data_IF_896259848032
#
_entry.id   IF_896259848032
#
_cell.length_a   1.000
_cell.length_b   1.000
_cell.length_c   1.000
_cell.angle_alpha   90.00
_cell.angle_beta   90.00
_cell.angle_gamma   90.00
#
_symmetry.space_group_name_H-M   'P 1'
#
loop_
_entity.id
_entity.type
_entity.pdbx_description
1 polymer ?
#
# COMPACT_ATOMS: atom_id res chain seq x y z
N UNK A 1 33.30 -25.26 -9.63
CA UNK A 1 31.48 -24.83 -10.48
C UNK A 1 30.96 -26.10 -10.05
N UNK A 2 29.89 -25.86 -8.87
CA UNK A 2 29.13 -26.80 -8.22
C UNK A 2 27.42 -26.38 -8.28
N UNK A 3 26.66 -26.57 -9.17
CA UNK A 3 25.56 -26.63 -8.81
C UNK A 3 24.79 -27.00 -7.58
N UNK A 4 24.73 -25.67 -6.92
CA UNK A 4 23.77 -25.15 -5.75
C UNK A 4 22.21 -25.58 -6.48
N UNK A 5 22.05 -27.00 -6.37
CA UNK A 5 20.50 -27.41 -6.70
C UNK A 5 19.70 -26.60 -5.38
N UNK A 6 18.63 -25.97 -5.55
CA UNK A 6 17.76 -25.49 -5.01
C UNK A 6 16.72 -26.72 -4.66
N UNK A 7 17.34 -27.60 -3.57
CA UNK A 7 15.68 -28.76 -2.98
C UNK A 7 14.64 -27.66 -3.20
N UNK A 8 13.99 -27.92 -3.76
CA UNK A 8 12.37 -27.71 -3.91
C UNK A 8 12.41 -28.08 -2.12
N UNK A 9 11.40 -26.72 -1.34
CA UNK A 9 11.19 -27.55 -0.21
C UNK A 9 9.58 -27.96 -0.27
N UNK A 10 9.08 -29.02 0.02
CA UNK A 10 8.06 -29.66 -0.03
C UNK A 10 7.27 -30.22 0.91
N UNK A 11 7.86 -30.13 2.36
CA UNK A 11 6.98 -30.16 3.60
C UNK A 11 6.77 -31.65 3.04
N UNK A 12 7.83 -32.38 3.08
CA UNK A 12 7.75 -33.76 3.09
C UNK A 12 8.71 -34.32 4.50
N UNK A 13 8.07 -33.97 5.63
CA UNK A 13 8.88 -34.82 6.63
C UNK A 13 9.28 -35.68 7.01
N UNK A 14 10.05 -36.61 7.17
CA UNK A 14 10.07 -38.26 7.74
C UNK A 14 9.63 -38.83 8.99
N UNK A 15 9.76 -37.44 9.91
CA UNK A 15 9.12 -37.40 11.34
C UNK A 15 8.04 -36.47 11.68
N UNK A 16 7.47 -36.25 10.48
CA UNK A 16 6.03 -35.81 10.48
C UNK A 16 4.82 -36.03 11.76
N UNK A 17 4.49 -35.66 12.59
CA UNK A 17 3.12 -36.18 13.20
C UNK A 17 1.60 -36.05 12.70
N UNK A 18 1.34 -34.99 11.88
CA UNK A 18 0.08 -34.45 11.00
C UNK A 18 1.00 -34.51 9.80
N UNK A 19 -0.41 -34.73 8.78
CA UNK A 19 -0.41 -34.08 7.58
C UNK A 19 -1.39 -33.15 7.09
N UNK A 20 -1.20 -32.03 6.68
CA UNK A 20 -2.29 -31.18 6.09
C UNK A 20 -2.79 -31.48 4.74
N UNK A 21 -4.02 -31.39 4.30
CA UNK A 21 -4.39 -31.15 2.98
C UNK A 21 -4.97 -30.41 2.41
N UNK A 22 -4.17 -29.70 1.26
CA UNK A 22 -5.04 -27.92 0.97
C UNK A 22 -6.69 -28.58 0.33
N UNK A 23 -7.42 -27.43 -0.35
CA UNK A 23 -8.85 -27.50 -0.51
C UNK A 23 -8.37 -28.01 -2.32
N UNK A 24 -7.73 -27.40 -2.65
CA UNK A 24 -7.76 -27.11 -4.31
C UNK A 24 -7.86 -28.19 -4.99
N UNK A 25 -8.42 -28.35 -6.29
CA UNK A 25 -7.87 -29.75 -6.94
C UNK A 25 -6.77 -30.86 -6.98
N UNK A 26 -5.23 -30.00 -6.51
CA UNK A 26 -4.49 -30.84 -6.55
C UNK A 26 -4.68 -31.37 -5.43
N UNK A 27 -4.71 -31.56 -3.99
CA UNK A 27 -5.07 -31.78 -2.48
C UNK A 27 -3.63 -31.94 -1.99
N UNK A 28 -2.68 -31.15 -2.35
CA UNK A 28 -1.37 -31.52 -2.15
C UNK A 28 -1.20 -31.96 -0.62
N UNK A 29 -0.86 -32.61 -0.52
CA UNK A 29 -0.49 -33.29 1.18
C UNK A 29 1.06 -32.59 1.05
N UNK A 30 1.39 -31.83 3.15
CA UNK A 30 1.89 -31.35 3.65
C UNK A 30 2.23 -32.25 5.20
N UNK A 31 3.38 -32.66 4.97
CA UNK A 31 3.97 -33.78 6.21
C UNK A 31 4.72 -32.61 7.53
N UNK A 32 3.74 -32.73 8.28
CA UNK A 32 4.31 -31.23 9.29
C UNK A 32 4.44 -31.65 10.98
N UNK A 33 4.75 -30.80 11.51
CA UNK A 33 4.92 -30.87 13.03
C UNK A 33 3.62 -30.12 13.52
N UNK A 34 3.29 -30.79 14.66
CA UNK A 34 2.02 -30.12 15.38
C UNK A 34 2.69 -28.98 16.34
N UNK A 35 3.64 -29.46 16.99
CA UNK A 35 4.97 -28.70 17.82
C UNK A 35 4.94 -27.14 17.17
N UNK A 36 5.68 -27.14 16.20
CA UNK A 36 5.78 -26.23 15.23
C UNK A 36 4.94 -25.20 14.98
N UNK A 37 3.68 -26.20 14.27
CA UNK A 37 2.39 -25.19 13.89
C UNK A 37 1.59 -24.71 15.43
N UNK A 38 1.51 -25.22 16.54
CA UNK A 38 1.30 -24.84 17.67
C UNK A 38 1.82 -23.31 18.52
N UNK A 39 2.99 -23.52 17.64
CA UNK A 39 3.88 -22.38 18.25
C UNK A 39 3.94 -21.37 17.68
N UNK A 40 3.36 -21.21 16.22
CA UNK A 40 3.33 -20.60 15.64
C UNK A 40 2.06 -20.17 15.33
N UNK A 41 1.00 -20.75 15.68
CA UNK A 41 -0.51 -20.66 15.26
C UNK A 41 -1.48 -21.16 16.67
N UNK A 42 -1.99 -19.94 17.76
CA UNK A 42 -3.04 -20.56 18.56
C UNK A 42 -4.36 -21.19 18.40
N UNK A 43 -4.65 -21.06 16.86
CA UNK A 43 -5.93 -21.76 16.42
C UNK A 43 -5.23 -23.52 16.16
N UNK A 44 -4.30 -23.99 15.57
CA UNK A 44 -3.13 -25.08 15.71
C UNK A 44 -3.54 -25.65 17.13
N UNK A 45 -2.64 -25.13 17.62
CA UNK A 45 -2.59 -25.29 18.95
C UNK A 45 -4.17 -26.29 19.67
N UNK A 46 -5.21 -25.14 19.52
CA UNK A 46 -6.46 -25.64 20.21
C UNK A 46 -6.86 -26.42 19.71
N UNK A 47 -6.87 -26.46 18.08
CA UNK A 47 -7.24 -27.74 17.75
C UNK A 47 -6.27 -29.07 17.74
N UNK A 48 -5.57 -29.26 18.03
CA UNK A 48 -4.78 -30.31 18.46
C UNK A 48 -5.08 -30.77 19.87
N UNK A 49 -6.02 -29.98 21.12
CA UNK A 49 -5.99 -30.23 21.93
C UNK A 49 -7.60 -30.95 21.84
N UNK A 50 -8.30 -30.42 21.03
CA UNK A 50 -9.40 -30.75 20.99
C UNK A 50 -9.21 -32.88 20.89
N UNK A 51 -10.43 -33.70 21.24
CA UNK A 51 -9.96 -35.21 20.62
C UNK A 51 -10.44 -35.37 19.61
N UNK A 52 -8.96 -35.98 19.13
CA UNK A 52 -9.38 -36.47 17.50
C UNK A 52 -9.81 -38.22 17.41
N UNK A 53 -10.77 -38.11 16.48
CA UNK A 53 -10.90 -39.55 15.84
C UNK A 53 -9.87 -40.52 16.17
N UNK A 54 -10.07 -41.38 16.66
CA UNK A 54 -8.87 -43.04 16.69
C UNK A 54 -7.99 -42.96 15.46
N UNK A 55 -6.80 -42.58 15.12
CA UNK A 55 -5.91 -42.96 13.82
C UNK A 55 -6.23 -44.74 13.82
N UNK A 56 -7.09 -44.97 12.40
CA UNK A 56 -6.93 -46.88 12.58
C UNK A 56 -5.69 -47.11 11.56
N UNK A 57 -4.79 -47.56 12.49
CA UNK A 57 -3.66 -48.71 11.32
C UNK A 57 -2.58 -47.90 11.25
N UNK A 58 -1.77 -47.06 12.60
CA UNK A 58 -0.97 -45.85 12.33
C UNK A 58 -0.37 -45.20 11.07
N UNK A 59 -1.49 -44.64 10.47
CA UNK A 59 -1.31 -44.04 9.80
C UNK A 59 -1.49 -42.58 10.72
N UNK A 60 -0.88 -41.08 10.39
CA UNK A 60 -0.93 -40.19 10.46
C UNK A 60 -1.84 -39.04 10.29
N UNK A 61 -2.50 -38.46 11.20
CA UNK A 61 -3.19 -37.87 11.11
C UNK A 61 -3.63 -36.60 10.66
N UNK A 62 -4.61 -36.67 9.52
CA UNK A 62 -4.79 -35.82 8.06
C UNK A 62 -5.97 -34.89 8.73
N UNK A 63 -5.98 -33.61 8.14
CA UNK A 63 -6.10 -32.49 8.05
C UNK A 63 -6.91 -31.80 6.91
N UNK A 64 -7.67 -31.77 6.31
CA UNK A 64 -8.38 -31.11 5.35
C UNK A 64 -8.59 -29.51 5.81
N UNK A 65 -7.51 -28.81 4.97
CA UNK A 65 -7.46 -27.43 4.72
C UNK A 65 -8.50 -26.83 3.81
N UNK A 66 -9.04 -25.51 4.35
CA UNK A 66 -9.80 -24.61 3.61
C UNK A 66 -9.00 -23.94 2.47
N UNK A 67 -7.57 -23.77 2.62
CA UNK A 67 -6.76 -22.68 2.01
C UNK A 67 -5.88 -23.66 0.69
N UNK A 68 -5.54 -23.12 -0.21
CA UNK A 68 -5.05 -23.86 -1.40
C UNK A 68 -3.50 -23.86 -0.97
N UNK A 69 -3.03 -24.93 -2.41
CA UNK A 69 -1.89 -25.51 -2.04
C UNK A 69 -0.60 -24.19 -2.01
N UNK A 70 -0.77 -23.03 -2.53
CA UNK A 70 0.29 -21.83 -2.89
C UNK A 70 0.40 -21.22 -1.80
N UNK A 71 -1.28 -21.20 -0.71
CA UNK A 71 -1.63 -20.10 0.51
C UNK A 71 -0.92 -20.92 1.36
N UNK A 72 -0.80 -22.27 1.62
CA UNK A 72 -0.37 -23.20 2.79
C UNK A 72 1.22 -23.15 2.36
N UNK A 73 1.57 -23.56 0.85
CA UNK A 73 2.73 -23.71 1.09
C UNK A 73 3.83 -22.70 1.56
N UNK A 74 3.42 -21.17 0.77
CA UNK A 74 3.27 -19.97 1.49
C UNK A 74 3.56 -19.49 3.04
N UNK A 75 2.52 -19.90 4.02
CA UNK A 75 2.49 -20.09 5.31
C UNK A 75 3.50 -21.03 6.13
N UNK A 76 3.30 -22.01 5.41
CA UNK A 76 4.33 -22.97 6.13
C UNK A 76 5.63 -22.05 6.24
N UNK A 77 6.11 -21.74 4.80
CA UNK A 77 7.56 -20.91 4.73
C UNK A 77 7.76 -20.11 6.28
N UNK A 78 6.42 -19.43 6.37
CA UNK A 78 6.91 -18.10 7.11
C UNK A 78 6.64 -18.79 8.99
N UNK A 79 6.19 -20.47 8.69
CA UNK A 79 6.20 -20.67 10.43
C UNK A 79 7.89 -21.61 10.51
N UNK A 80 8.04 -22.93 9.54
CA UNK A 80 9.44 -23.39 9.66
C UNK A 80 10.59 -22.59 9.24
N UNK A 81 11.89 -22.96 9.63
CA UNK A 81 12.82 -22.30 10.12
C UNK A 81 13.72 -22.20 8.40
N UNK A 82 12.93 -21.83 7.36
CA UNK A 82 13.20 -21.69 6.02
C UNK A 82 13.19 -20.03 5.15
N UNK A 83 13.82 -19.58 4.47
CA UNK A 83 13.18 -18.27 3.69
C UNK A 83 12.55 -18.27 3.37
N UNK A 84 11.90 -16.81 4.14
CA UNK A 84 10.33 -16.59 3.94
C UNK A 84 9.99 -16.30 2.12
N UNK A 85 8.59 -16.57 2.07
CA UNK A 85 8.25 -16.57 0.75
C UNK A 85 8.16 -15.04 0.08
N UNK A 86 8.75 -14.78 -1.17
CA UNK A 86 9.09 -13.55 -2.12
C UNK A 86 7.58 -13.78 -2.54
N UNK A 87 6.26 -12.87 -2.33
CA UNK A 87 5.20 -12.33 -2.71
C UNK A 87 5.28 -11.42 -3.77
N UNK A 88 5.37 -11.68 -5.09
CA UNK A 88 5.58 -11.17 -5.99
C UNK A 88 4.10 -9.69 -6.59
N UNK A 89 2.56 -10.06 -5.67
CA UNK A 89 1.44 -9.44 -6.42
C UNK A 89 0.58 -9.58 -5.04
N UNK A 90 -0.29 -8.23 -5.45
CA UNK A 90 -1.67 -7.86 -3.98
C UNK A 90 -2.41 -9.42 -4.27
N UNK A 91 -2.76 -9.83 -5.68
CA UNK A 91 -3.38 -11.12 -5.94
C UNK A 91 -3.17 -12.43 -5.11
N UNK A 92 -1.61 -12.66 -4.91
CA UNK A 92 -0.97 -13.65 -4.16
C UNK A 92 -0.98 -13.11 -2.51
N UNK A 93 -0.75 -11.75 -2.38
CA UNK A 93 -0.55 -11.49 -1.12
C UNK A 93 -2.16 -11.64 -0.07
N UNK A 94 -3.18 -10.96 -0.35
CA UNK A 94 -4.39 -11.29 0.38
C UNK A 94 -4.87 -12.32 0.08
N UNK A 95 -4.90 -13.21 -0.65
CA UNK A 95 -5.28 -14.88 0.05
C UNK A 95 -4.30 -15.57 1.26
N UNK A 96 -2.77 -15.04 1.29
CA UNK A 96 -1.69 -15.81 2.37
C UNK A 96 -2.06 -14.88 3.40
N UNK A 97 -2.49 -13.25 3.46
CA UNK A 97 -2.93 -12.49 4.39
C UNK A 97 -4.07 -13.09 5.16
N UNK A 98 -5.34 -13.48 4.61
CA UNK A 98 -6.20 -13.87 4.81
C UNK A 98 -6.10 -14.79 5.40
N UNK A 99 -5.41 -15.98 4.79
CA UNK A 99 -5.24 -17.15 5.60
C UNK A 99 -4.33 -17.23 7.06
N UNK A 100 -3.63 -16.02 7.16
CA UNK A 100 -2.42 -16.12 8.30
C UNK A 100 -3.49 -15.34 9.17
N UNK A 101 -4.16 -14.49 9.12
CA UNK A 101 -4.76 -13.62 10.09
C UNK A 101 -6.28 -15.14 10.52
N UNK A 102 -6.68 -15.78 9.72
CA UNK A 102 -7.77 -16.78 9.98
C UNK A 102 -7.47 -17.73 10.65
N UNK A 103 -5.79 -17.96 10.89
CA UNK A 103 -4.99 -18.97 11.31
C UNK A 103 -4.47 -18.34 12.54
N UNK A 104 -4.36 -17.02 12.99
CA UNK A 104 -3.46 -16.74 13.81
C UNK A 104 -2.22 -16.75 13.86
N UNK A 105 -1.39 -16.74 12.17
CA UNK A 105 -0.13 -16.59 12.29
C UNK A 105 0.63 -15.42 12.27
N UNK A 106 1.16 -14.78 13.72
CA UNK A 106 1.50 -13.46 13.86
C UNK A 106 2.52 -12.97 12.79
N UNK A 107 3.53 -14.08 12.78
CA UNK A 107 5.22 -14.23 12.08
C UNK A 107 4.60 -13.35 10.45
N UNK A 108 3.50 -14.55 10.02
CA UNK A 108 3.18 -14.39 9.24
C UNK A 108 2.24 -13.03 8.44
N UNK A 109 1.47 -12.54 9.24
CA UNK A 109 1.21 -11.12 9.21
C UNK A 109 2.07 -10.08 9.28
N UNK A 110 2.72 -10.16 10.04
CA UNK A 110 4.04 -9.17 10.27
C UNK A 110 4.74 -8.62 9.12
N UNK A 111 5.09 -10.07 8.28
CA UNK A 111 5.84 -9.97 7.05
C UNK A 111 5.06 -9.47 6.09
N UNK A 112 4.16 -9.56 6.06
CA UNK A 112 2.67 -9.86 4.83
C UNK A 112 2.07 -8.04 4.78
N UNK A 113 2.14 -7.70 6.06
CA UNK A 113 2.20 -6.19 6.28
C UNK A 113 3.46 -5.05 5.81
N UNK A 114 4.68 -5.62 6.19
CA UNK A 114 5.80 -5.37 5.47
C UNK A 114 5.80 -5.28 3.65
N UNK A 115 5.57 -6.36 3.55
CA UNK A 115 5.43 -6.22 1.96
C UNK A 115 4.46 -5.79 1.36
N UNK A 116 3.30 -5.83 1.83
CA UNK A 116 1.87 -5.08 1.12
C UNK A 116 2.55 -3.43 1.02
N UNK A 117 3.63 -3.06 2.04
CA UNK A 117 3.81 -1.67 1.92
C UNK A 117 4.96 -1.29 1.12
N UNK A 118 5.27 -1.83 0.55
CA UNK A 118 6.30 -2.16 -0.39
C UNK A 118 5.93 -0.58 -1.62
N UNK A 119 7.41 -0.36 -1.81
CA UNK A 119 6.94 1.38 -3.01
C UNK A 119 6.57 1.04 -4.33
N UNK A 120 6.92 -0.44 -4.81
CA UNK A 120 6.24 -1.09 -6.38
C UNK A 120 4.62 -0.57 -5.84
N UNK A 121 3.75 -1.46 -4.99
CA UNK A 121 2.45 -1.35 -4.75
C UNK A 121 2.05 -0.80 -4.77
N UNK A 122 2.52 0.77 -3.85
CA UNK A 122 2.07 1.76 -3.15
C UNK A 122 2.41 3.09 -4.26
N UNK A 123 3.20 2.94 -5.86
CA UNK A 123 2.88 3.72 -6.42
C UNK A 123 2.17 2.86 -7.31
N UNK A 124 2.12 2.40 -8.32
CA UNK A 124 1.41 1.57 -9.03
C UNK A 124 -0.21 1.17 -8.42
N UNK A 125 -0.67 0.78 -7.14
CA UNK A 125 -1.90 0.40 -6.62
C UNK A 125 -2.15 1.24 -5.25
N UNK A 126 -2.18 2.26 -5.04
CA UNK A 126 -2.55 2.92 -3.67
C UNK A 126 -3.51 2.96 -3.04
N UNK A 127 -4.49 2.76 -4.21
CA UNK A 127 -6.00 2.60 -3.70
C UNK A 127 -6.16 1.16 -3.52
N UNK A 128 -5.63 0.12 -3.82
CA UNK A 128 -6.06 -0.79 -3.91
C UNK A 128 -4.88 -1.39 -2.32
N UNK A 129 -3.80 -1.04 -2.18
CA UNK A 129 -3.30 -0.92 -0.93
C UNK A 129 -3.62 -0.45 0.56
N UNK A 130 -4.72 0.98 -0.15
CA UNK A 130 -5.61 1.32 1.19
C UNK A 130 -6.70 0.33 1.31
N UNK A 131 -7.91 0.02 0.10
CA UNK A 131 -8.37 -1.22 0.49
C UNK A 131 -8.30 -2.29 1.50
N UNK A 132 -6.72 -3.06 1.35
CA UNK A 132 -6.37 -4.11 1.91
C UNK A 132 -6.64 -4.01 3.11
N UNK A 133 -5.38 -3.09 3.21
CA UNK A 133 -5.30 -2.36 4.87
C UNK A 133 -6.89 -2.22 5.34
N UNK A 134 -7.70 -1.18 4.93
CA UNK A 134 -8.66 -1.10 5.75
C UNK A 134 -9.76 -2.54 6.22
N UNK A 135 -9.72 -3.26 5.18
CA UNK A 135 -10.03 -4.70 5.00
C UNK A 135 -9.90 -5.76 6.47
N UNK A 136 -8.60 -5.38 6.38
CA UNK A 136 -7.48 -6.31 7.59
C UNK A 136 -7.62 -5.56 8.99
N UNK A 137 -8.01 -4.54 9.03
CA UNK A 137 -7.64 -3.33 10.20
C UNK A 137 -6.36 -3.39 10.20
N UNK A 138 -5.40 -2.99 9.21
CA UNK A 138 -3.74 -2.42 9.39
C UNK A 138 -3.58 -1.22 9.31
N UNK A 139 -4.09 -0.57 10.08
CA UNK A 139 -4.14 1.02 10.70
C UNK A 139 -2.69 1.81 10.16
N UNK A 140 -1.14 1.14 10.70
CA UNK A 140 -0.33 1.72 10.53
C UNK A 140 -0.31 1.65 8.02
N UNK A 141 -0.72 0.83 7.68
CA UNK A 141 -0.68 0.33 6.41
C UNK A 141 -1.44 0.83 5.63
N UNK A 142 -2.77 1.18 6.14
CA UNK A 142 -3.53 1.93 5.64
C UNK A 142 -3.16 3.52 5.96
N UNK A 143 -2.46 4.13 6.53
CA UNK A 143 -2.58 5.66 6.66
C UNK A 143 -1.39 6.20 5.82
N UNK A 144 -0.40 4.73 5.37
CA UNK A 144 1.01 5.27 4.56
C UNK A 144 0.38 4.53 3.12
N UNK A 145 -0.45 3.56 2.81
CA UNK A 145 -1.35 3.96 1.70
C UNK A 145 -2.49 5.37 1.33
N UNK A 146 -2.99 5.81 2.11
CA UNK A 146 -3.91 7.03 2.10
C UNK A 146 -3.18 8.29 1.62
N UNK A 147 -1.61 7.93 2.16
CA UNK A 147 -0.87 9.06 1.96
C UNK A 147 -0.45 9.10 0.17
N UNK A 148 -0.10 8.08 -0.12
CA UNK A 148 0.36 7.53 -1.92
C UNK A 148 -1.06 7.76 -2.31
N UNK A 149 -2.50 7.73 -2.04
CA UNK A 149 -3.28 8.01 -2.61
C UNK A 149 -3.53 9.61 -3.33
N UNK A 150 -2.90 10.53 -2.15
CA UNK A 150 -3.33 11.90 -2.52
C UNK A 150 -2.15 12.41 -3.92
N UNK A 151 -1.46 11.35 -4.70
CA UNK A 151 -0.54 11.25 -5.87
C UNK A 151 -1.80 11.46 -7.29
N UNK A 152 -3.01 10.50 -6.88
CA UNK A 152 -3.54 10.07 -7.78
C UNK A 152 -4.65 10.50 -7.82
N UNK A 153 -6.05 10.99 -8.72
CA UNK A 153 -6.90 11.12 -9.11
C UNK A 153 -7.81 9.74 -8.13
N UNK A 154 -8.27 9.23 -7.38
CA UNK A 154 -8.92 8.37 -6.60
C UNK A 154 -10.19 8.07 -7.35
N UNK A 155 -10.90 8.67 -8.11
CA UNK A 155 -11.85 8.46 -9.37
C UNK A 155 -11.54 7.59 -10.53
N UNK A 156 -9.71 7.99 -11.14
CA UNK A 156 -9.70 7.41 -12.12
C UNK A 156 -8.94 5.81 -11.83
N UNK A 157 -8.65 6.04 -10.48
CA UNK A 157 -7.87 4.34 -10.17
C UNK A 157 -8.67 3.15 -10.38
N UNK A 158 -8.10 2.30 -11.01
CA UNK A 158 -8.93 0.72 -11.15
C UNK A 158 -9.14 0.64 -10.39
N UNK A 159 -10.76 0.10 -10.75
CA UNK A 159 -11.75 -1.04 -9.88
C UNK A 159 -10.90 -2.25 -9.35
N UNK A 160 -10.71 -2.33 -8.07
CA UNK A 160 -10.52 -3.32 -7.39
C UNK A 160 -11.38 -4.24 -6.62
N UNK A 161 -11.35 -6.08 -6.85
CA UNK A 161 -11.97 -6.07 -5.83
C UNK A 161 -11.87 -6.31 -4.60
N UNK A 162 -10.61 -5.92 -4.10
CA UNK A 162 -10.46 -5.57 -2.40
C UNK A 162 -11.08 -4.52 -2.20
N UNK A 163 -11.88 -3.52 -3.24
CA UNK A 163 -12.84 -2.40 -2.40
C UNK A 163 -14.26 -2.83 -2.41
N UNK A 164 -14.53 -4.10 -2.53
CA UNK A 164 -15.73 -4.86 -2.35
C UNK A 164 -15.54 -5.11 -0.60
N UNK A 165 -14.83 -5.62 -0.51
CA UNK A 165 -14.29 -5.67 1.26
C UNK A 165 -14.39 -4.69 2.26
N UNK A 166 -14.51 -3.46 1.71
CA UNK A 166 -14.36 -2.14 2.42
C UNK A 166 -15.95 -1.63 2.74
N UNK A 167 -16.00 -0.60 3.75
CA UNK A 167 -17.35 -0.28 4.10
C UNK A 167 -17.08 1.07 3.64
N UNK A 168 -18.55 1.41 2.96
CA UNK A 168 -18.84 2.85 2.36
C UNK A 168 -18.10 4.02 3.35
N UNK A 169 -18.09 3.66 4.80
CA UNK A 169 -17.18 4.60 5.63
C UNK A 169 -15.88 4.88 4.80
N UNK A 170 -15.15 3.54 5.20
CA UNK A 170 -13.42 3.66 4.73
C UNK A 170 -14.00 4.29 3.52
N UNK A 171 -14.07 4.49 2.55
CA UNK A 171 -14.03 4.58 1.21
C UNK A 171 -14.22 6.41 1.56
N UNK A 172 -15.36 6.96 2.25
CA UNK A 172 -15.52 8.01 2.08
C UNK A 172 -15.16 9.17 2.97
N UNK A 173 -13.99 8.29 4.07
CA UNK A 173 -13.03 8.72 5.24
C UNK A 173 -11.88 8.96 3.68
N UNK A 174 -11.79 8.37 2.93
CA UNK A 174 -10.41 8.54 1.93
C UNK A 174 -10.54 9.77 1.17
N UNK A 175 -12.11 9.62 0.50
CA UNK A 175 -12.35 11.59 -0.08
C UNK A 175 -12.58 12.96 0.85
N UNK A 176 -13.29 12.33 1.97
CA UNK A 176 -12.86 13.47 2.89
C UNK A 176 -11.26 14.19 3.31
N UNK A 177 -10.68 12.87 3.61
CA UNK A 177 -9.19 13.00 3.60
C UNK A 177 -8.59 13.84 2.12
N UNK A 178 -9.06 13.61 0.95
CA UNK A 178 -8.78 14.65 -0.43
C UNK A 178 -9.11 15.53 -0.04
N UNK A 179 -10.27 15.44 0.09
CA UNK A 179 -10.65 16.86 0.23
C UNK A 179 -10.11 17.72 1.24
N UNK A 180 -9.71 17.73 2.22
CA UNK A 180 -9.47 18.05 3.66
C UNK A 180 -7.89 18.65 3.12
N UNK A 181 -7.70 18.07 2.63
CA UNK A 181 -6.34 18.14 2.11
C UNK A 181 -5.81 19.22 0.79
N UNK A 182 -6.89 19.08 -0.19
CA UNK A 182 -6.97 19.81 -1.88
C UNK A 182 -6.90 21.06 -0.76
N UNK A 183 -8.11 20.96 -0.09
CA UNK A 183 -8.48 22.67 0.68
C UNK A 183 -7.27 23.37 1.16
N UNK A 184 -6.31 22.57 2.61
CA UNK A 184 -5.19 23.56 3.03
C UNK A 184 -4.53 23.36 2.02
N UNK A 185 -4.04 23.02 1.23
CA UNK A 185 -2.76 23.31 0.30
C UNK A 185 -3.75 24.06 -1.36
N UNK A 186 -4.47 24.04 -0.88
CA UNK A 186 -4.98 25.75 -2.18
C UNK A 186 -5.63 26.83 -1.00
N UNK A 187 -5.21 26.37 0.01
CA UNK A 187 -5.05 28.09 0.76
C UNK A 187 -3.66 28.22 1.47
N UNK A 188 -2.99 27.49 1.38
CA UNK A 188 -1.32 27.67 1.45
C UNK A 188 -0.83 28.21 0.24
N UNK A 189 -1.50 28.07 -0.95
CA UNK A 189 -0.77 29.06 -2.18
C UNK A 189 -1.59 30.57 -2.02
N UNK A 190 -0.80 31.66 -1.33
CA UNK A 190 -1.35 33.01 -0.68
C UNK A 190 -1.30 33.68 -2.51
N UNK A 191 -2.68 33.86 -2.95
CA UNK A 191 -2.53 34.96 -4.17
C UNK A 191 -1.69 35.95 -4.04
N UNK A 192 -1.22 36.83 -3.14
CA UNK A 192 -0.46 37.77 -3.09
C UNK A 192 0.83 37.78 -2.73
N UNK A 193 1.68 36.51 -2.27
CA UNK A 193 2.65 35.87 -2.01
C UNK A 193 3.81 36.10 -3.13
N UNK A 194 4.16 36.21 -4.64
CA UNK A 194 4.12 36.87 -5.45
C UNK A 194 4.24 38.46 -6.32
N UNK A 195 5.07 39.46 -5.94
CA UNK A 195 4.95 40.69 -6.88
C UNK A 195 5.71 40.42 -8.10
N UNK A 196 5.27 41.43 -9.23
CA UNK A 196 6.52 41.25 -10.37
C UNK A 196 6.75 43.24 -10.08
N UNK A 197 8.17 43.34 -10.40
CA UNK A 197 8.51 44.66 -10.85
C UNK A 197 7.87 45.73 -11.46
N UNK A 198 7.30 45.02 -12.30
CA UNK A 198 6.36 45.58 -13.72
C UNK A 198 5.02 46.38 -12.50
N UNK A 199 4.97 47.61 -13.08
CA UNK A 199 4.11 48.69 -12.11
C UNK A 199 2.27 47.53 -12.12
N UNK A 200 2.21 47.45 -13.52
CA UNK A 200 0.73 46.94 -13.70
C UNK A 200 0.50 45.31 -13.44
N UNK A 201 1.64 44.49 -13.19
CA UNK A 201 1.82 42.85 -12.53
C UNK A 201 2.10 42.79 -11.10
N UNK A 202 0.82 42.81 -10.52
CA UNK A 202 0.72 43.03 -8.65
C UNK A 202 -0.98 42.20 -8.80
N UNK A 203 -0.89 41.09 -8.06
CA UNK A 203 0.19 40.29 -8.40
C UNK A 203 0.71 39.65 -9.25
N UNK A 204 2.38 39.12 -9.27
CA UNK A 204 2.74 38.44 -10.63
C UNK A 204 2.03 37.32 -11.27
N UNK A 205 1.94 37.75 -12.34
CA UNK A 205 0.70 37.38 -13.70
C UNK A 205 1.15 36.08 -13.62
N UNK A 206 2.51 35.24 -13.65
CA UNK A 206 2.82 34.14 -13.81
C UNK A 206 2.26 33.23 -12.41
N UNK A 207 2.62 33.86 -10.83
CA UNK A 207 1.79 33.41 -10.22
C UNK A 207 0.49 33.07 -10.01
N UNK A 208 -0.20 34.07 -10.54
CA UNK A 208 -1.58 33.92 -10.87
C UNK A 208 -1.97 32.73 -11.64
N UNK A 209 -0.89 32.97 -12.66
CA UNK A 209 -1.84 31.47 -13.65
C UNK A 209 -1.10 30.48 -13.25
N UNK A 210 0.05 29.94 -12.16
CA UNK A 210 0.26 29.47 -11.55
C UNK A 210 -0.64 28.84 -10.58
N UNK A 211 -1.64 29.01 -9.53
CA UNK A 211 -2.32 29.25 -9.00
C UNK A 211 -3.86 28.69 -9.16
N UNK A 212 -4.03 29.37 -10.41
CA UNK A 212 -5.47 28.82 -11.22
C UNK A 212 -5.06 27.05 -11.69
N UNK A 213 -4.16 27.05 -12.23
CA UNK A 213 -3.65 25.54 -12.67
C UNK A 213 -3.72 24.75 -11.60
N UNK A 214 -2.79 24.54 -10.34
CA UNK A 214 -2.31 24.53 -9.36
C UNK A 214 -3.71 23.73 -8.34
N UNK A 215 -4.65 24.66 -8.40
CA UNK A 215 -5.92 24.99 -7.87
C UNK A 215 -6.54 23.44 -8.63
N UNK A 216 -7.07 23.61 -9.89
CA UNK A 216 -7.41 22.72 -10.76
C UNK A 216 -6.85 21.08 -10.17
N UNK A 217 -5.48 21.13 -10.33
CA UNK A 217 -4.58 19.72 -10.36
C UNK A 217 -4.54 19.30 -8.77
N UNK A 218 -4.26 20.13 -7.97
CA UNK A 218 -4.88 19.74 -6.63
C UNK A 218 -6.13 19.53 -6.09
N UNK A 219 -7.20 19.68 -6.64
CA UNK A 219 -8.14 19.37 -6.57
C UNK A 219 -8.55 17.73 -7.15
N UNK A 220 -7.84 17.18 -8.17
CA UNK A 220 -7.89 16.15 -8.40
C UNK A 220 -6.91 15.04 -7.67
N UNK A 221 -5.56 15.99 -7.01
CA UNK A 221 -4.12 15.28 -7.32
C UNK A 221 -3.51 16.07 -6.01
N UNK A 222 -4.33 16.20 -4.64
CA UNK A 222 -3.82 16.42 -3.65
C UNK A 222 -2.55 16.82 -3.02
N UNK A 223 -1.34 17.07 -3.91
CA UNK A 223 0.56 16.82 -3.94
C UNK A 223 0.68 17.78 -4.29
N UNK A 224 1.86 17.96 -3.07
CA UNK A 224 2.68 19.02 -3.69
C UNK A 224 3.94 18.66 -4.58
N UNK A 225 4.06 17.04 -4.81
CA UNK A 225 4.74 16.54 -5.98
C UNK A 225 4.51 16.87 -7.46
N UNK A 226 3.09 17.14 -7.72
CA UNK A 226 2.39 17.42 -8.84
C UNK A 226 2.22 18.76 -9.41
N UNK A 227 2.42 19.90 -8.63
CA UNK A 227 2.40 20.90 -8.84
C UNK A 227 3.56 21.83 -8.70
N UNK A 228 4.32 21.42 -8.14
CA UNK A 228 5.88 21.97 -8.02
C UNK A 228 6.93 21.41 -8.80
N UNK A 229 6.40 20.42 -9.67
CA UNK A 229 7.43 19.64 -11.23
C UNK A 229 7.95 20.64 -11.62
N UNK A 230 8.93 20.92 -12.85
CA UNK A 230 9.96 21.83 -13.31
C UNK A 230 9.15 22.39 -14.65
N UNK A 231 7.96 21.28 -15.31
CA UNK A 231 7.47 21.44 -16.49
C UNK A 231 5.90 22.64 -15.89
N UNK A 232 5.08 21.95 -14.57
CA UNK A 232 4.20 22.89 -14.18
C UNK A 232 4.44 24.57 -14.12
N UNK A 233 5.71 24.53 -13.38
CA UNK A 233 6.20 26.00 -13.06
C UNK A 233 6.48 26.62 -14.59
N UNK A 234 7.18 25.51 -15.50
CA UNK A 234 7.44 25.94 -16.42
C UNK A 234 6.21 26.70 -17.45
N UNK A 235 5.41 25.78 -17.71
CA UNK A 235 3.85 26.30 -18.22
C UNK A 235 3.33 27.66 -17.78
N UNK A 236 3.43 27.41 -16.09
CA UNK A 236 2.59 28.54 -15.75
C UNK A 236 3.08 29.85 -16.35
N UNK A 237 4.43 29.81 -16.18
CA UNK A 237 5.55 31.26 -16.65
C UNK A 237 5.12 31.27 -18.29
N UNK A 238 5.15 30.14 -19.13
CA UNK A 238 5.46 30.69 -20.48
C UNK A 238 3.84 30.86 -21.01
N UNK A 239 2.77 30.74 -20.06
CA UNK A 239 1.48 30.93 -20.58
C UNK A 239 1.30 33.04 -20.68
N UNK A 240 2.21 33.49 -19.74
CA UNK A 240 2.03 34.79 -19.30
C UNK A 240 3.32 35.70 -20.31
N UNK A 241 3.96 34.88 -20.87
CA UNK A 241 5.04 35.84 -21.26
C UNK A 241 5.01 36.90 -22.41
N UNK A 242 4.07 36.68 -22.99
CA UNK A 242 3.70 37.95 -24.05
C UNK A 242 2.75 39.06 -23.21
N UNK A 243 2.30 38.30 -22.13
CA UNK A 243 1.78 39.53 -21.32
C UNK A 243 2.67 40.43 -19.99
N UNK A 244 3.88 39.70 -19.93
CA UNK A 244 4.69 40.47 -19.03
C UNK A 244 6.21 39.74 -19.06
N UNK A 245 7.26 40.81 -20.06
CA UNK A 245 8.46 40.38 -20.21
C UNK A 245 9.35 39.85 -18.73
N UNK A 246 8.50 40.63 -17.56
CA UNK A 246 9.25 40.41 -16.34
C UNK A 246 9.19 39.28 -15.52
N UNK A 247 8.27 38.83 -16.04
CA UNK A 247 7.62 37.61 -15.15
C UNK A 247 8.40 35.95 -15.05
N UNK A 248 9.41 36.04 -16.25
CA UNK A 248 10.26 34.61 -16.23
C UNK A 248 11.30 34.94 -15.07
N UNK A 249 11.46 36.30 -15.03
CA UNK A 249 12.50 36.61 -14.33
C UNK A 249 12.49 36.45 -12.67
N UNK A 250 11.22 37.02 -12.57
CA UNK A 250 10.86 36.98 -10.80
C UNK A 250 10.37 35.80 -10.44
N UNK A 251 10.05 34.54 -11.90
CA UNK A 251 9.78 33.41 -10.90
C UNK A 251 11.22 32.49 -10.88
N UNK A 252 12.21 32.61 -11.95
CA UNK A 252 13.46 32.22 -11.34
C UNK A 252 14.06 32.57 -10.01
N UNK A 253 14.01 34.38 -9.93
CA UNK A 253 14.37 34.74 -8.75
C UNK A 253 13.76 34.04 -7.20
N UNK A 254 12.16 33.65 -7.55
CA UNK A 254 11.56 33.39 -6.64
C UNK A 254 11.74 31.87 -6.35
N UNK A 255 12.33 31.04 -7.13
CA UNK A 255 12.81 29.74 -6.67
C UNK A 255 13.10 28.92 -5.91
N UNK A 256 14.01 29.76 -5.12
CA UNK A 256 14.23 29.33 -3.00
C UNK A 256 13.38 29.43 -2.69
N UNK A 257 12.35 30.61 -2.36
CA UNK A 257 11.30 30.72 -1.56
C UNK A 257 9.89 29.66 -1.95
N UNK A 258 9.92 29.05 -3.48
CA UNK A 258 9.25 27.95 -3.77
C UNK A 258 9.19 27.00 -3.23
N UNK A 259 10.60 26.39 -3.13
CA UNK A 259 10.93 25.44 -2.05
C UNK A 259 10.67 25.59 -0.84
N UNK A 260 10.83 26.36 -0.21
CA UNK A 260 10.37 26.86 1.03
C UNK A 260 8.91 26.62 1.56
N UNK A 261 8.33 27.12 0.16
CA UNK A 261 6.41 26.79 0.07
C UNK A 261 6.42 25.57 -0.22
N UNK A 262 6.37 24.44 -1.10
CA UNK A 262 6.45 22.92 -0.84
C UNK A 262 6.98 22.71 0.19
N UNK A 263 7.39 22.86 0.83
CA UNK A 263 8.17 22.02 2.68
C UNK A 263 7.43 22.43 3.30
N UNK A 264 6.86 23.80 3.19
CA UNK A 264 5.55 24.05 4.60
C UNK A 264 4.39 23.56 4.17
N UNK A 265 4.16 23.39 2.90
CA UNK A 265 2.62 22.63 2.37
C UNK A 265 3.13 21.00 2.51
N UNK A 266 3.97 20.53 2.81
CA UNK A 266 4.44 19.40 2.81
C UNK A 266 4.71 18.86 4.14
N UNK A 267 4.65 20.32 4.91
CA UNK A 267 4.83 19.72 6.67
C UNK A 267 3.30 20.38 6.93
N UNK A 268 1.73 20.21 6.07
CA UNK A 268 0.62 20.45 6.80
C UNK A 268 0.15 19.18 7.57
N UNK A 269 -0.57 19.42 8.38
CA UNK A 269 -1.16 18.41 9.60
C UNK A 269 -1.91 17.28 8.79
N UNK A 270 -1.51 15.84 8.91
CA UNK A 270 -1.66 14.56 8.32
C UNK A 270 -2.51 13.74 9.02
N UNK A 271 -3.55 14.14 8.94
CA UNK A 271 -4.98 12.96 9.75
C UNK A 271 -5.71 12.49 8.72
N UNK A 272 -5.68 11.25 9.00
CA UNK A 272 -5.95 9.92 8.32
C UNK A 272 -7.50 9.81 9.20
#
# INVERSE_FOLDING_TARGET
MSSHSQSVLEFKSSDADVVLISADNQKRPFAVHKCILSAASPVFKDMFMLPQPKATNGTLPVIDMVESSEVMFALLQFIYPVPNPVISSLDELVPVLEAAKKLDIDVAIDSLRNQLVLFDHLENEPLRVYAIAARFDLQEELRIAAKHTLKKNVLDCPLSEDLKHITAYDYHRLLDLHHRHSRAMQDALEPKRYTCHYINCKPARWWTAFIQEANKELAERPSTDVIFLPEFLQNSVSSVINQCSACPKTALSSYADLLALKRRIDELPFTV
#
